data_IF_083999964792
#
_entry.id   IF_083999964792
#
_cell.length_a   1.000
_cell.length_b   1.000
_cell.length_c   1.000
_cell.angle_alpha   90.00
_cell.angle_beta   90.00
_cell.angle_gamma   90.00
#
_symmetry.space_group_name_H-M   'P 1'
#
loop_
_entity.id
_entity.type
_entity.pdbx_description
1 polymer ?
#
# COMPACT_ATOMS: atom_id res chain seq x y z
N UNK A 1 4.27 -15.10 0.38
CA UNK A 1 3.68 -14.41 0.15
C UNK A 1 3.48 -13.20 1.08
N UNK A 2 3.78 -11.64 0.88
CA UNK A 2 4.22 -10.52 1.57
C UNK A 2 2.68 -10.03 2.73
N UNK A 3 1.81 -10.35 1.83
CA UNK A 3 0.11 -10.71 2.74
C UNK A 3 0.02 -10.99 4.56
N UNK A 4 0.31 -12.36 3.94
CA UNK A 4 0.72 -13.79 5.19
C UNK A 4 1.48 -12.99 5.91
N UNK A 5 2.60 -12.50 5.77
CA UNK A 5 3.87 -11.90 6.71
C UNK A 5 3.24 -10.99 7.56
N UNK A 6 2.36 -10.09 6.81
CA UNK A 6 1.72 -8.47 7.54
C UNK A 6 0.66 -9.58 8.57
N UNK A 7 -0.08 -10.27 7.82
CA UNK A 7 -1.15 -10.76 8.80
C UNK A 7 -0.66 -11.49 10.02
N UNK A 8 0.24 -12.38 9.59
CA UNK A 8 0.97 -12.65 10.82
C UNK A 8 1.27 -12.66 12.47
N UNK A 9 2.30 -11.10 11.41
CA UNK A 9 2.86 -10.63 12.65
C UNK A 9 2.24 -9.31 13.02
N UNK A 10 1.13 -9.23 12.87
CA UNK A 10 0.36 -8.16 13.39
C UNK A 10 -0.20 -7.93 14.92
N UNK A 11 -0.55 -7.50 15.17
CA UNK A 11 -0.95 -6.96 16.54
C UNK A 11 -3.07 -7.20 16.19
N UNK A 12 -3.39 -8.16 17.57
CA UNK A 12 -4.45 -8.18 17.22
C UNK A 12 -5.13 -7.84 17.22
N UNK A 13 -5.36 -5.71 17.38
CA UNK A 13 -6.04 -4.99 17.57
C UNK A 13 -5.54 -4.64 16.20
N UNK A 14 -5.02 -4.13 15.25
CA UNK A 14 -4.59 -3.36 14.34
C UNK A 14 -5.26 -3.80 12.54
N UNK A 15 -5.99 -2.85 12.51
CA UNK A 15 -6.94 -3.14 11.47
C UNK A 15 -5.87 -2.63 10.15
N UNK A 16 -6.20 -3.89 9.36
CA UNK A 16 -5.34 -3.34 8.11
C UNK A 16 -6.92 -3.35 6.81
N UNK A 17 -6.55 -2.38 5.87
CA UNK A 17 -7.15 -2.55 4.58
C UNK A 17 -6.67 -3.05 3.52
N UNK A 18 -7.11 -4.41 2.61
CA UNK A 18 -6.33 -4.85 1.58
C UNK A 18 -7.40 -4.17 0.30
N UNK A 19 -6.75 -3.40 -0.55
CA UNK A 19 -7.15 -2.71 -1.78
C UNK A 19 -6.68 -3.48 -2.89
N UNK A 20 -7.28 -4.24 -3.35
CA UNK A 20 -7.56 -5.13 -4.51
C UNK A 20 -8.91 -4.53 -6.00
N UNK A 21 -8.05 -4.32 -6.86
CA UNK A 21 -9.39 -4.14 -7.96
C UNK A 21 -9.67 -5.39 -8.30
N UNK A 22 -8.90 -6.58 -8.67
CA UNK A 22 -9.13 -7.55 -9.52
C UNK A 22 -9.88 -8.26 -8.68
N UNK A 23 -11.71 -8.11 -8.83
CA UNK A 23 -12.19 -9.20 -8.21
C UNK A 23 -11.97 -10.42 -8.42
N UNK A 24 -11.52 -10.80 -9.56
CA UNK A 24 -11.79 -12.29 -9.81
C UNK A 24 -10.37 -13.31 -9.52
N UNK A 25 -9.68 -12.47 -9.08
CA UNK A 25 -8.17 -13.26 -9.01
C UNK A 25 -7.64 -13.02 -7.43
N UNK A 26 -8.22 -11.86 -6.75
CA UNK A 26 -7.21 -11.61 -5.32
C UNK A 26 -8.75 -11.17 -4.79
N UNK A 27 -9.23 -10.41 -4.25
CA UNK A 27 -9.94 -10.25 -3.74
C UNK A 27 -11.31 -10.76 -3.08
N UNK A 28 -12.33 -12.06 -3.97
CA UNK A 28 -12.83 -13.35 -3.67
C UNK A 28 -11.78 -14.20 -2.41
N UNK A 29 -10.86 -14.15 -3.18
CA UNK A 29 -9.57 -15.13 -2.73
C UNK A 29 -9.12 -15.13 -1.18
N UNK A 30 -9.24 -13.47 -1.06
CA UNK A 30 -8.72 -12.47 0.55
C UNK A 30 -9.71 -12.89 0.90
N UNK A 31 -10.94 -12.48 0.78
CA UNK A 31 -11.98 -12.41 1.48
C UNK A 31 -12.23 -13.86 2.14
N UNK A 32 -12.54 -15.25 1.51
CA UNK A 32 -12.40 -15.98 1.97
C UNK A 32 -11.53 -16.80 2.51
N UNK A 33 -10.05 -16.39 2.54
CA UNK A 33 -8.73 -16.88 3.40
C UNK A 33 -8.91 -16.01 4.87
N UNK A 34 -9.73 -14.81 4.73
CA UNK A 34 -9.23 -13.77 6.09
C UNK A 34 -10.24 -13.67 6.43
N UNK A 35 -11.63 -14.40 5.98
CA UNK A 35 -13.08 -13.89 6.96
C UNK A 35 -13.53 -14.33 8.33
N UNK A 36 -12.62 -15.43 9.12
CA UNK A 36 -12.71 -15.07 10.24
C UNK A 36 -11.93 -14.60 10.73
N UNK A 37 -10.90 -13.57 10.63
CA UNK A 37 -10.14 -12.56 11.18
C UNK A 37 -10.65 -11.53 11.47
N UNK A 38 -10.38 -10.96 12.86
CA UNK A 38 -11.39 -9.67 13.11
C UNK A 38 -10.14 -8.62 12.43
N UNK A 39 -10.71 -7.08 12.41
CA UNK A 39 -10.13 -5.95 11.71
C UNK A 39 -9.07 -6.16 10.46
N UNK A 40 -9.59 -7.05 9.54
CA UNK A 40 -8.93 -7.28 8.22
C UNK A 40 -10.07 -7.20 7.56
N UNK A 41 -10.12 -5.62 6.95
CA UNK A 41 -10.65 -5.90 5.92
C UNK A 41 -10.59 -5.52 4.20
N UNK A 42 -11.13 -6.32 3.07
CA UNK A 42 -10.81 -6.76 2.16
C UNK A 42 -11.58 -5.45 1.22
N UNK A 43 -10.54 -4.59 -0.14
CA UNK A 43 -11.74 -3.27 -0.25
C UNK A 43 -11.29 -3.87 -2.22
N UNK A 44 -12.55 -4.51 -2.58
CA UNK A 44 -12.52 -4.39 -4.10
C UNK A 44 -12.80 -3.02 -4.63
N UNK A 45 -11.71 -1.68 -4.79
CA UNK A 45 -11.65 -0.98 -5.21
C UNK A 45 -10.29 0.06 -5.35
N UNK A 46 -10.30 0.71 -5.77
CA UNK A 46 -9.01 1.63 -6.17
C UNK A 46 -8.70 2.36 -5.01
N UNK A 47 -7.50 2.48 -4.80
CA UNK A 47 -6.48 2.86 -3.90
C UNK A 47 -6.77 4.44 -3.40
N UNK A 48 -7.28 4.71 -4.56
CA UNK A 48 -7.48 6.24 -4.84
C UNK A 48 -8.51 6.78 -4.13
N UNK A 49 -9.32 5.90 -3.63
CA UNK A 49 -10.67 6.24 -2.79
C UNK A 49 -10.44 5.75 -1.12
N UNK A 50 -9.01 5.18 -0.81
CA UNK A 50 -8.69 5.08 0.79
C UNK A 50 -9.97 5.89 1.44
N UNK A 51 -10.29 7.06 1.88
CA UNK A 51 -10.52 8.14 2.24
C UNK A 51 -11.67 7.33 2.86
N UNK A 52 -12.74 6.68 2.00
CA UNK A 52 -13.99 6.36 1.75
C UNK A 52 -14.10 5.29 2.69
N UNK A 53 -13.11 4.42 2.38
CA UNK A 53 -12.85 3.04 3.68
C UNK A 53 -12.44 3.03 4.79
N UNK A 54 -11.85 4.31 4.82
CA UNK A 54 -11.01 4.57 6.17
C UNK A 54 -12.40 4.99 6.89
N UNK A 55 -13.29 5.69 6.30
CA UNK A 55 -14.41 6.56 7.07
C UNK A 55 -15.19 5.48 7.79
N UNK A 56 -15.03 4.22 6.33
CA UNK A 56 -16.40 3.35 6.55
C UNK A 56 -15.86 2.23 8.41
N UNK A 57 -14.76 1.88 8.22
CA UNK A 57 -14.48 1.47 8.85
C UNK A 57 -13.59 1.89 10.06
N UNK A 58 -13.66 3.33 10.33
CA UNK A 58 -13.84 4.26 11.52
C UNK A 58 -11.81 4.29 12.09
N UNK A 59 -10.93 4.79 10.61
CA UNK A 59 -9.64 4.51 10.70
C UNK A 59 -9.45 6.29 10.53
N UNK A 60 -8.92 7.02 11.61
CA UNK A 60 -8.43 8.06 11.33
C UNK A 60 -7.67 8.88 10.36
N UNK A 61 -6.30 7.67 11.00
CA UNK A 61 -5.47 7.65 9.76
C UNK A 61 -4.29 6.60 9.77
N UNK A 62 -3.60 6.83 9.30
CA UNK A 62 -2.51 5.53 8.58
C UNK A 62 -1.27 5.30 9.23
N UNK A 63 -0.24 4.53 9.79
CA UNK A 63 0.58 4.36 10.23
C UNK A 63 2.02 3.97 8.99
N UNK A 64 1.57 2.69 8.32
CA UNK A 64 2.20 2.14 7.34
C UNK A 64 1.30 1.91 5.86
N UNK A 65 1.76 2.28 4.51
CA UNK A 65 0.80 1.96 3.83
C UNK A 65 2.15 0.88 2.80
N UNK A 66 1.52 -0.22 2.81
CA UNK A 66 2.70 -1.05 1.52
C UNK A 66 1.79 -1.33 0.49
N UNK A 67 2.61 -0.63 -0.49
CA UNK A 67 2.11 -0.79 -1.92
C UNK A 67 2.88 -1.35 -2.94
N UNK A 68 2.45 -2.22 -3.52
CA UNK A 68 2.46 -3.09 -4.92
C UNK A 68 2.73 -2.44 -6.17
N UNK A 69 2.04 -1.31 -6.09
CA UNK A 69 1.09 -0.98 -7.77
C UNK A 69 2.27 -0.24 -8.82
N UNK A 70 2.22 -0.69 -9.87
CA UNK A 70 3.35 -0.37 -10.60
C UNK A 70 3.06 0.97 -10.77
N UNK A 71 3.50 1.86 -10.17
CA UNK A 71 3.78 3.70 -10.61
C UNK A 71 4.04 3.40 -11.89
N UNK A 72 5.22 2.90 -12.15
CA UNK A 72 6.10 3.41 -13.60
C UNK A 72 4.80 3.19 -14.96
N UNK A 73 3.68 2.12 -14.79
CA UNK A 73 3.35 1.81 -15.54
C UNK A 73 1.20 2.47 -15.65
N UNK A 74 0.85 3.20 -14.67
CA UNK A 74 0.18 3.46 -14.12
C UNK A 74 -0.66 5.09 -14.75
N UNK A 75 -1.64 5.55 -15.17
CA UNK A 75 -1.60 7.00 -15.59
C UNK A 75 -1.17 8.01 -14.88
N UNK A 76 -0.52 8.81 -14.88
CA UNK A 76 0.14 9.88 -14.22
C UNK A 76 -0.88 10.55 -13.58
N UNK A 77 -2.06 10.63 -13.54
CA UNK A 77 -3.39 11.06 -13.09
C UNK A 77 -3.86 10.23 -11.80
N UNK A 78 -3.65 9.09 -12.21
CA UNK A 78 -3.80 7.80 -11.20
C UNK A 78 -2.95 7.84 -10.27
N UNK A 79 -1.50 8.17 -10.52
CA UNK A 79 -0.71 7.80 -9.98
C UNK A 79 -0.27 9.38 -8.42
N UNK A 80 -0.65 10.35 -8.99
CA UNK A 80 -1.08 11.36 -8.92
C UNK A 80 -1.84 11.37 -7.27
N UNK A 81 -3.11 10.90 -7.63
CA UNK A 81 -4.42 10.83 -6.90
C UNK A 81 -3.85 10.11 -5.86
N UNK A 82 -3.58 9.02 -5.85
CA UNK A 82 -2.64 7.73 -5.00
C UNK A 82 -1.94 8.52 -4.35
N UNK A 83 -1.14 8.99 -4.39
CA UNK A 83 0.27 9.68 -3.93
C UNK A 83 -0.47 10.85 -3.08
N UNK A 84 -1.62 11.60 -3.46
CA UNK A 84 -2.16 12.83 -2.64
C UNK A 84 -2.87 12.13 -1.35
N UNK A 85 -3.27 11.20 -1.86
CA UNK A 85 -4.35 10.21 -0.77
C UNK A 85 -3.31 9.76 0.56
N UNK A 86 -2.57 9.43 -0.19
CA UNK A 86 -1.24 8.78 0.69
C UNK A 86 -1.20 10.00 1.78
N UNK A 87 -0.20 11.05 1.38
CA UNK A 87 0.56 12.32 1.71
C UNK A 87 -0.94 12.78 2.91
N UNK A 88 -2.16 12.88 2.18
CA UNK A 88 -3.49 13.19 3.23
C UNK A 88 -3.65 12.16 4.41
N UNK A 89 -3.38 11.23 4.38
CA UNK A 89 -4.11 10.32 5.45
C UNK A 89 -3.02 9.38 5.64
N UNK A 90 -1.28 9.55 5.58
CA UNK A 90 -0.62 8.71 6.71
C UNK A 90 -0.02 9.89 7.58
N UNK A 91 0.24 9.15 8.71
CA UNK A 91 -0.37 9.26 10.09
C UNK A 91 1.73 10.01 9.91
N UNK A 92 1.91 11.58 10.53
CA UNK A 92 3.24 12.34 10.74
C UNK A 92 4.24 11.41 10.73
N UNK A 93 4.42 10.14 11.49
CA UNK A 93 5.16 9.49 11.69
C UNK A 93 5.45 7.74 10.71
N UNK A 94 4.52 7.96 10.19
CA UNK A 94 3.97 7.03 9.20
C UNK A 94 4.75 6.67 7.77
N UNK A 95 5.35 5.67 7.60
CA UNK A 95 5.89 5.14 6.44
C UNK A 95 5.07 4.85 5.12
N UNK A 96 5.10 5.32 3.92
CA UNK A 96 4.88 4.75 2.74
C UNK A 96 6.14 3.69 1.82
N UNK A 97 5.58 2.59 2.02
CA UNK A 97 6.89 1.43 1.38
C UNK A 97 6.00 0.67 -0.23
N UNK A 98 6.97 0.86 -0.94
CA UNK A 98 6.32 0.59 -2.02
C UNK A 98 7.98 0.00 -2.82
N UNK A 99 7.25 -1.27 -2.88
CA UNK A 99 8.22 -2.39 -4.12
C UNK A 99 8.06 -1.97 -5.62
N UNK A 100 9.38 -1.79 -6.22
CA UNK A 100 9.51 -1.77 -7.82
C UNK A 100 10.77 -2.97 -8.44
N UNK A 101 10.36 -2.84 -9.72
CA UNK A 101 11.32 -3.63 -10.53
C UNK A 101 11.89 -2.33 -11.12
N UNK A 102 11.84 -1.41 -11.09
CA UNK A 102 12.85 -0.25 -11.77
C UNK A 102 13.08 1.02 -10.57
N UNK A 103 13.58 2.12 -10.88
CA UNK A 103 13.63 2.89 -10.52
C UNK A 103 12.95 4.32 -11.06
N UNK A 104 12.28 4.15 -12.59
CA UNK A 104 12.05 4.61 -13.03
C UNK A 104 10.36 5.61 -12.10
N UNK A 105 10.52 6.77 -12.46
CA UNK A 105 9.34 7.51 -11.31
C UNK A 105 9.56 7.43 -10.29
N UNK A 106 11.31 7.06 -9.46
CA UNK A 106 11.40 7.42 -8.56
C UNK A 106 11.32 8.77 -7.81
N UNK A 107 11.40 9.99 -9.19
CA UNK A 107 11.99 11.32 -8.90
C UNK A 107 10.20 12.12 -8.48
N UNK A 108 9.53 11.42 -9.18
CA UNK A 108 7.48 11.60 -9.51
C UNK A 108 7.18 11.30 -7.86
N UNK A 109 7.98 10.08 -7.56
CA UNK A 109 7.02 9.43 -5.51
C UNK A 109 7.99 10.57 -4.84
N UNK A 110 9.33 10.62 -5.10
CA UNK A 110 9.80 11.68 -4.39
C UNK A 110 9.41 13.13 -3.80
N UNK A 111 8.37 13.41 -4.93
CA UNK A 111 8.03 14.75 -5.08
C UNK A 111 6.54 15.12 -3.87
N UNK A 112 6.27 14.03 -3.11
CA UNK A 112 5.54 13.66 -2.51
C UNK A 112 5.59 13.63 -0.96
N UNK A 113 7.17 12.78 -0.72
CA UNK A 113 7.83 13.12 0.26
C UNK A 113 8.77 13.64 0.87
N UNK A 114 9.36 13.98 2.19
CA UNK A 114 10.46 14.81 2.44
C UNK A 114 12.11 13.86 2.14
N UNK A 115 11.51 12.28 2.79
CA UNK A 115 12.80 11.60 2.52
C UNK A 115 12.02 10.40 1.78
N UNK A 116 13.12 9.68 1.00
CA UNK A 116 12.85 8.40 0.37
C UNK A 116 13.92 7.84 0.54
N UNK A 117 14.32 6.81 1.09
CA UNK A 117 15.35 5.74 1.17
C UNK A 117 15.16 4.72 0.23
N UNK A 118 16.02 4.03 -0.35
CA UNK A 118 15.55 3.26 -1.66
C UNK A 118 16.86 1.91 -1.16
N UNK A 119 16.12 0.32 -1.12
CA UNK A 119 16.79 -0.26 -0.71
C UNK A 119 16.50 -1.68 -1.72
N UNK A 120 18.23 -2.40 -2.35
CA UNK A 120 18.22 -2.75 -3.39
C UNK A 120 17.97 -4.72 -3.23
N UNK A 121 17.03 -5.08 -3.52
CA UNK A 121 17.17 -6.68 -2.96
C UNK A 121 17.33 -7.51 -3.95
N UNK A 122 18.78 -7.91 -4.04
CA UNK A 122 19.36 -8.71 -4.90
C UNK A 122 18.63 -10.35 -4.73
N UNK A 123 18.25 -10.52 -3.84
CA UNK A 123 17.96 -11.92 -4.00
C UNK A 123 16.77 -12.56 -4.87
N UNK A 124 15.66 -11.42 -4.87
CA UNK A 124 14.99 -11.78 -5.94
C UNK A 124 15.68 -11.53 -7.34
N UNK A 125 14.80 -11.88 -8.63
CA UNK A 125 15.16 -12.43 -10.07
C UNK A 125 13.77 -11.95 -10.34
N UNK A 126 14.02 -10.64 -11.47
CA UNK A 126 14.67 -9.60 -11.31
C UNK A 126 14.81 -9.04 -10.16
N UNK A 127 15.98 -8.46 -9.65
CA UNK A 127 16.20 -7.76 -8.52
C UNK A 127 15.12 -6.32 -8.09
N UNK A 128 14.83 -6.57 -7.06
CA UNK A 128 13.27 -5.24 -6.48
C UNK A 128 14.08 -4.21 -5.78
N UNK A 129 13.82 -3.12 -6.21
CA UNK A 129 13.64 -1.60 -5.19
C UNK A 129 12.43 -2.07 -4.44
N UNK A 130 13.19 -1.39 -3.11
CA UNK A 130 12.44 -0.78 -1.92
C UNK A 130 12.31 0.38 -1.66
N UNK A 131 11.04 1.07 -1.83
CA UNK A 131 11.33 2.96 -1.27
C UNK A 131 10.29 2.97 -0.40
N UNK A 132 11.36 3.23 0.66
CA UNK A 132 10.43 3.73 2.25
C UNK A 132 10.61 5.18 2.16
N UNK A 133 9.54 5.88 2.30
CA UNK A 133 8.90 7.05 2.14
C UNK A 133 8.31 7.84 3.84
N UNK A 134 8.92 9.09 4.04
CA UNK A 134 8.11 9.77 4.95
C UNK A 134 8.13 11.25 4.28
N UNK A 135 6.91 11.74 5.60
CA UNK A 135 6.33 12.74 5.26
C UNK A 135 6.99 13.94 5.50
#
# INVERSE_FOLDING_TARGET
MLTEKIVKRRKKETKILFFESNKEFSSDLLEEKYKDESNIYIVNDSAEYIGKYMKKYDIPWIDYIVSGLPFASLPNDLSSNILKKTQKYLKEDGKFITFKYTLLKKDFIKEYFSEVSVKREVRNVPPAYILCCSL
#
